data_IF_889576439105
#
_entry.id   IF_889576439105
#
_cell.length_a   1.000
_cell.length_b   1.000
_cell.length_c   1.000
_cell.angle_alpha   90.00
_cell.angle_beta   90.00
_cell.angle_gamma   90.00
#
_symmetry.space_group_name_H-M   'P 1'
#
loop_
_entity.id
_entity.type
_entity.pdbx_description
1 polymer ?
#
# COMPACT_ATOMS: atom_id res chain seq x y z
N UNK A 1 -45.16 29.17 -17.80
CA UNK A 1 -43.72 29.32 -18.38
C UNK A 1 -42.86 30.78 -17.45
N UNK A 2 -41.85 30.44 -16.69
CA UNK A 2 -40.71 29.12 -16.42
C UNK A 2 -40.65 29.63 -15.35
N UNK A 3 -40.22 27.88 -14.89
CA UNK A 3 -39.21 27.47 -13.39
C UNK A 3 -37.89 27.42 -14.17
N UNK A 4 -37.17 28.46 -13.77
CA UNK A 4 -35.95 28.17 -14.10
C UNK A 4 -35.32 27.28 -13.12
N UNK A 5 -35.30 25.97 -13.43
CA UNK A 5 -34.27 25.21 -12.90
C UNK A 5 -33.28 25.55 -11.88
N UNK A 6 -33.13 25.66 -10.63
CA UNK A 6 -31.43 25.85 -9.90
C UNK A 6 -30.76 24.24 -10.31
N UNK A 7 -29.55 24.73 -11.25
CA UNK A 7 -28.78 24.03 -11.13
C UNK A 7 -27.97 23.70 -9.96
N UNK A 8 -27.95 22.05 -9.37
CA UNK A 8 -27.46 22.12 -8.40
C UNK A 8 -26.06 22.06 -8.70
N UNK A 9 -25.84 23.27 -7.96
CA UNK A 9 -24.09 23.77 -7.54
C UNK A 9 -23.60 22.49 -6.47
N UNK A 10 -24.04 21.48 -6.14
CA UNK A 10 -23.04 20.82 -5.36
C UNK A 10 -22.78 19.74 -6.23
N UNK A 11 -22.39 19.65 -7.69
CA UNK A 11 -21.61 18.10 -7.94
C UNK A 11 -20.03 18.57 -7.91
N UNK A 12 -19.58 19.42 -7.61
CA UNK A 12 -18.31 19.30 -7.22
C UNK A 12 -17.71 18.62 -5.71
N UNK A 13 -17.67 17.68 -5.50
CA UNK A 13 -16.63 17.03 -4.26
C UNK A 13 -15.46 17.90 -4.32
N UNK A 14 -15.48 18.70 -3.05
CA UNK A 14 -14.30 19.25 -2.87
C UNK A 14 -13.16 18.30 -2.74
N UNK A 15 -12.12 19.13 -3.69
CA UNK A 15 -10.83 18.06 -3.06
C UNK A 15 -10.67 17.41 -2.38
N UNK A 16 -10.65 16.21 -1.78
CA UNK A 16 -10.03 15.83 -0.28
C UNK A 16 -8.74 15.56 -0.54
N UNK A 17 -8.76 16.86 0.73
CA UNK A 17 -7.21 17.14 1.23
C UNK A 17 -6.22 15.82 2.04
N UNK A 18 -6.93 14.58 1.62
CA UNK A 18 -6.91 13.59 2.53
C UNK A 18 -5.79 12.84 1.84
N UNK A 19 -4.82 12.11 1.99
CA UNK A 19 -3.92 11.44 1.12
C UNK A 19 -4.68 10.30 0.58
N UNK A 20 -4.64 9.81 -0.50
CA UNK A 20 -5.08 8.52 -1.23
C UNK A 20 -4.29 7.76 -1.06
N UNK A 21 -4.79 6.26 -0.28
CA UNK A 21 -3.98 5.07 -0.48
C UNK A 21 -4.35 4.03 -1.52
N UNK A 22 -3.61 3.49 -2.27
CA UNK A 22 -3.91 2.70 -2.94
C UNK A 22 -3.47 1.57 -3.08
N UNK A 23 -4.91 0.55 -3.21
CA UNK A 23 -4.31 -0.60 -2.90
C UNK A 23 -4.64 -1.70 -3.78
N UNK A 24 -3.42 -2.67 -3.95
CA UNK A 24 -3.62 -3.57 -4.84
C UNK A 24 -4.15 -4.90 -4.11
N UNK A 25 -4.67 -5.51 -4.04
CA UNK A 25 -5.23 -6.92 -3.50
C UNK A 25 -5.26 -7.88 -4.99
N UNK A 26 -5.15 -9.58 -4.56
CA UNK A 26 -5.46 -10.94 -5.68
C UNK A 26 -4.30 -11.52 -4.99
N UNK A 27 -4.83 -13.01 -5.55
CA UNK A 27 -4.09 -14.31 -5.50
C UNK A 27 -2.36 -13.80 -5.54
N UNK A 28 -1.70 -14.72 -4.56
CA UNK A 28 -0.06 -15.22 -5.10
C UNK A 28 -0.06 -15.28 -6.65
N UNK A 29 1.38 -14.79 -6.52
CA UNK A 29 1.79 -14.86 -8.21
C UNK A 29 1.09 -14.15 -9.47
N UNK A 30 0.26 -13.14 -9.35
CA UNK A 30 -0.55 -12.40 -10.24
C UNK A 30 -0.01 -11.07 -10.56
N UNK A 31 1.20 -10.89 -9.65
CA UNK A 31 1.87 -9.93 -10.50
C UNK A 31 2.02 -8.76 -9.70
N UNK A 32 1.34 -8.60 -8.49
CA UNK A 32 0.83 -7.35 -7.78
C UNK A 32 2.58 -6.79 -7.20
N UNK A 33 3.54 -7.29 -6.87
CA UNK A 33 4.38 -6.57 -6.78
C UNK A 33 5.17 -6.38 -8.30
N UNK A 34 4.98 -6.39 -9.41
CA UNK A 34 5.80 -5.61 -10.30
C UNK A 34 4.80 -4.34 -10.92
N UNK A 35 3.24 -4.79 -10.70
CA UNK A 35 2.64 -3.88 -10.83
C UNK A 35 2.37 -2.56 -9.84
N UNK A 36 2.39 -2.83 -8.41
CA UNK A 36 2.94 -1.70 -7.60
C UNK A 36 4.41 -1.00 -7.73
N UNK A 37 5.26 -1.41 -8.22
CA UNK A 37 6.55 -1.07 -8.36
C UNK A 37 6.12 -0.33 -9.56
N UNK A 38 5.42 -0.29 -10.89
CA UNK A 38 5.28 0.37 -11.41
C UNK A 38 4.29 1.62 -11.27
N UNK A 39 3.59 1.41 -10.35
CA UNK A 39 2.15 2.42 -10.16
C UNK A 39 3.37 3.70 -9.04
N UNK A 40 4.02 2.88 -8.08
CA UNK A 40 4.52 3.62 -7.29
C UNK A 40 5.93 4.51 -7.62
N UNK A 41 6.74 4.22 -8.97
CA UNK A 41 7.65 4.70 -9.73
C UNK A 41 6.86 5.99 -10.64
N UNK A 42 5.88 5.56 -10.88
CA UNK A 42 5.13 6.64 -11.92
C UNK A 42 4.10 8.10 -11.07
N UNK A 43 4.31 7.53 -9.62
CA UNK A 43 3.51 9.24 -8.86
C UNK A 43 4.24 9.12 -7.42
N UNK A 44 5.68 8.57 -7.77
CA UNK A 44 7.12 9.21 -7.24
C UNK A 44 6.38 9.05 -5.39
N UNK A 45 5.80 7.64 -4.90
CA UNK A 45 5.84 6.64 -3.89
C UNK A 45 6.46 5.96 -3.48
N UNK A 46 5.96 5.00 -2.53
CA UNK A 46 6.59 3.88 -1.72
C UNK A 46 5.43 2.72 -1.51
N UNK A 47 5.58 2.01 -1.34
CA UNK A 47 5.12 0.66 -1.23
C UNK A 47 4.87 0.23 0.34
N UNK A 48 4.04 -0.42 1.23
CA UNK A 48 3.63 -0.98 2.45
C UNK A 48 3.19 -2.61 1.80
N UNK A 49 3.99 -3.11 2.31
CA UNK A 49 3.78 -4.39 2.18
C UNK A 49 2.82 -5.13 3.23
N UNK A 50 1.70 -5.68 2.48
CA UNK A 50 0.05 -6.42 3.32
C UNK A 50 0.42 -7.85 3.30
N UNK A 51 1.96 -8.45 2.83
CA UNK A 51 1.73 -9.99 3.13
C UNK A 51 2.11 -10.56 4.35
N UNK A 52 1.85 -10.69 5.28
CA UNK A 52 2.00 -11.62 6.11
C UNK A 52 3.63 -12.75 6.52
N UNK A 53 3.56 -13.19 5.45
CA UNK A 53 4.85 -13.98 5.56
C UNK A 53 6.22 -13.54 4.75
N UNK A 54 6.11 -12.13 3.89
CA UNK A 54 6.87 -11.36 3.84
C UNK A 54 7.78 -10.67 4.68
N UNK A 55 7.31 -10.83 5.97
CA UNK A 55 7.65 -9.49 6.71
C UNK A 55 8.71 -9.78 7.77
N UNK A 56 9.11 -11.20 7.35
CA UNK A 56 9.98 -12.46 8.13
C UNK A 56 10.92 -12.13 7.43
N UNK A 57 12.63 -11.86 7.91
CA UNK A 57 14.02 -11.39 7.21
C UNK A 57 14.21 -12.88 7.06
N UNK A 58 13.95 -14.33 7.84
CA UNK A 58 14.82 -15.11 7.39
C UNK A 58 13.68 -16.04 6.40
N UNK A 59 12.49 -15.81 5.88
CA UNK A 59 11.50 -16.40 5.00
C UNK A 59 11.62 -16.04 3.61
N UNK A 60 13.19 -16.16 2.98
CA UNK A 60 13.47 -15.38 1.56
C UNK A 60 12.26 -16.12 0.52
N UNK A 61 12.76 -17.57 0.62
CA UNK A 61 12.41 -18.30 -0.96
C UNK A 61 11.02 -18.47 -0.87
N UNK A 62 10.65 -19.39 0.05
CA UNK A 62 9.10 -19.73 -0.19
C UNK A 62 7.93 -18.57 0.03
N UNK A 63 8.25 -17.79 0.28
CA UNK A 63 6.93 -16.29 0.23
C UNK A 63 6.97 -15.36 -0.81
N UNK A 64 7.59 -15.54 -2.28
CA UNK A 64 7.58 -14.82 -3.22
C UNK A 64 7.96 -13.41 -2.80
N UNK A 65 9.06 -12.81 -1.84
CA UNK A 65 9.19 -12.05 -1.38
C UNK A 65 9.64 -10.93 -2.75
N UNK A 66 9.77 -9.72 -2.91
CA UNK A 66 10.40 -9.43 -4.02
C UNK A 66 11.71 -8.98 -4.06
N UNK A 67 12.42 -9.07 -4.83
CA UNK A 67 13.82 -9.46 -5.65
C UNK A 67 14.88 -8.34 -5.33
N UNK A 68 15.75 -8.62 -5.03
CA UNK A 68 16.74 -7.12 -3.93
C UNK A 68 16.69 -6.30 -5.52
N UNK A 69 16.51 -6.34 -7.03
CA UNK A 69 16.00 -4.99 -7.87
C UNK A 69 14.76 -4.46 -7.64
N UNK A 70 13.84 -5.56 -7.31
CA UNK A 70 12.28 -4.81 -7.13
C UNK A 70 12.61 -4.10 -5.85
N UNK A 71 13.39 -4.43 -4.77
CA UNK A 71 13.27 -3.64 -3.68
C UNK A 71 13.96 -2.57 -3.96
N UNK A 72 14.97 -2.29 -4.23
CA UNK A 72 15.95 -1.36 -5.15
C UNK A 72 15.28 -0.56 -6.34
N UNK A 73 13.75 -0.77 -6.78
CA UNK A 73 13.32 0.16 -7.69
C UNK A 73 12.79 0.86 -6.68
N UNK A 74 11.87 0.55 -5.50
CA UNK A 74 10.87 1.85 -4.93
C UNK A 74 11.35 1.13 -3.43
N UNK A 75 11.36 2.40 -2.65
CA UNK A 75 11.25 2.15 -1.40
C UNK A 75 9.51 1.01 -0.74
N UNK A 76 10.44 0.08 -0.64
CA UNK A 76 9.02 -0.64 0.20
C UNK A 76 9.25 -1.17 1.86
N UNK A 77 8.13 -0.37 2.55
CA UNK A 77 7.87 -1.09 4.05
C UNK A 77 7.13 -2.87 4.37
N UNK A 78 7.65 -2.49 5.56
CA UNK A 78 7.15 -4.15 6.19
C UNK A 78 7.62 -5.39 5.38
N UNK A 79 8.37 -4.94 4.49
CA UNK A 79 9.33 -6.73 4.31
C UNK A 79 10.88 -6.67 4.75
N UNK A 80 10.55 -7.94 5.43
CA UNK A 80 12.11 -8.28 6.12
C UNK A 80 11.97 -7.61 7.50
N UNK A 81 11.26 -7.08 8.09
CA UNK A 81 11.14 -5.89 9.19
C UNK A 81 11.47 -6.73 10.30
N UNK A 82 11.00 -7.96 10.51
CA UNK A 82 10.66 -9.40 11.92
C UNK A 82 11.87 -10.01 11.23
N UNK A 83 12.40 -10.49 12.96
CA UNK A 83 12.35 -11.96 12.89
C UNK A 83 11.21 -13.01 13.14
N UNK A 84 11.54 -14.22 12.58
CA UNK A 84 10.45 -14.92 13.07
C UNK A 84 10.03 -15.91 14.21
N UNK A 85 11.53 -15.26 15.13
CA UNK A 85 10.73 -15.63 16.91
C UNK A 85 10.18 -14.01 17.24
N UNK A 86 9.74 -13.28 16.43
CA UNK A 86 8.68 -11.83 17.27
C UNK A 86 7.76 -12.23 16.93
N UNK A 87 7.01 -12.07 17.85
CA UNK A 87 5.11 -12.15 18.13
C UNK A 87 4.51 -11.11 17.25
N UNK A 88 3.72 -11.11 16.30
CA UNK A 88 3.16 -10.43 15.10
C UNK A 88 2.16 -11.13 14.98
N UNK A 89 0.92 -9.73 15.11
CA UNK A 89 -0.71 -10.26 14.55
C UNK A 89 -0.96 -9.14 13.93
N UNK A 90 -2.45 -9.39 13.50
CA UNK A 90 -3.21 -8.00 12.47
C UNK A 90 -3.36 -7.31 13.01
N UNK A 91 -3.67 -6.98 14.62
CA UNK A 91 -3.60 -5.78 15.66
C UNK A 91 -2.53 -5.09 14.97
N UNK A 92 -1.04 -5.63 15.44
CA UNK A 92 -0.06 -4.98 15.68
C UNK A 92 0.22 -4.08 14.21
N UNK A 93 -0.41 -4.85 13.01
CA UNK A 93 -0.18 -4.72 11.44
C UNK A 93 -0.73 -3.44 11.59
N UNK A 94 -2.16 -3.49 11.87
CA UNK A 94 -2.57 -2.34 11.94
C UNK A 94 -2.12 -1.27 12.37
N UNK A 95 -2.00 -1.49 13.88
CA UNK A 95 -1.32 0.31 14.32
C UNK A 95 -0.12 0.10 13.84
N UNK A 96 0.98 -0.32 13.36
CA UNK A 96 1.97 -0.18 12.98
C UNK A 96 1.70 0.82 11.25
N UNK A 97 0.87 0.13 10.88
CA UNK A 97 0.50 1.11 9.40
C UNK A 97 0.22 2.20 9.46
N UNK A 98 -0.79 2.35 10.97
CA UNK A 98 -1.73 3.53 10.84
C UNK A 98 -0.73 4.72 11.24
N UNK A 99 0.18 4.58 12.01
CA UNK A 99 1.14 5.34 12.92
C UNK A 99 2.31 5.27 11.90
N UNK A 100 2.59 4.74 10.56
CA UNK A 100 3.33 5.10 9.79
C UNK A 100 2.58 5.78 8.75
N UNK A 101 1.59 5.73 8.64
CA UNK A 101 0.41 6.55 7.47
C UNK A 101 0.23 8.09 8.02
N UNK A 102 0.08 7.83 9.62
CA UNK A 102 0.24 9.32 9.65
C UNK A 102 1.45 10.34 9.82
N UNK A 103 2.83 9.77 9.49
CA UNK A 103 3.90 10.43 10.05
C UNK A 103 4.57 10.97 8.18
N UNK A 104 3.93 10.00 7.02
CA UNK A 104 4.19 10.16 5.64
C UNK A 104 3.70 11.32 5.06
#
# INVERSE_FOLDING_TARGET
MLKTSKTPENLIKPFSLKPTLIVIAGPTAVGKTSTGIEIAKSLGTEIISADSRQFYKELQIGVAAPTIEELRAVRHHFVGHLSITDYYNVSMFEKDVLNFLEKW
#
